data_IF_205403153401
#
_entry.id   IF_205403153401
#
_cell.length_a   1.000
_cell.length_b   1.000
_cell.length_c   1.000
_cell.angle_alpha   90.00
_cell.angle_beta   90.00
_cell.angle_gamma   90.00
#
_symmetry.space_group_name_H-M   'P 1'
#
loop_
_entity.id
_entity.type
_entity.pdbx_description
1 polymer ?
#
# COMPACT_ATOMS: atom_id res chain seq x y z
N UNK A 1 -7.99 21.81 -12.49
CA UNK A 1 -7.35 21.47 -12.49
C UNK A 1 -7.36 19.85 -12.84
N UNK A 2 -6.73 19.46 -13.86
CA UNK A 2 -7.25 17.85 -14.61
C UNK A 2 -6.72 17.04 -13.35
N UNK A 3 -7.42 16.50 -12.50
CA UNK A 3 -7.09 15.20 -11.38
C UNK A 3 -6.66 14.30 -12.29
N UNK A 4 -5.23 13.73 -12.79
CA UNK A 4 -4.89 12.76 -12.99
C UNK A 4 -5.46 11.45 -12.30
N UNK A 5 -6.50 10.89 -12.80
CA UNK A 5 -6.54 9.13 -12.26
C UNK A 5 -5.76 8.24 -12.76
N UNK A 6 -5.72 7.66 -11.46
CA UNK A 6 -4.98 6.18 -11.67
C UNK A 6 -5.28 5.32 -12.91
N UNK A 7 -4.36 4.92 -13.26
CA UNK A 7 -4.54 3.98 -14.87
C UNK A 7 -5.84 3.10 -14.07
N UNK A 8 -6.89 2.96 -14.90
CA UNK A 8 -7.95 2.24 -14.52
C UNK A 8 -7.68 0.80 -15.23
N UNK A 9 -7.42 0.62 -14.88
CA UNK A 9 -7.50 -1.60 -15.19
C UNK A 9 -8.56 -1.90 -15.65
N UNK A 10 -8.71 -1.91 -17.54
CA UNK A 10 -10.19 -1.69 -17.52
C UNK A 10 -9.60 -3.34 -19.01
N UNK A 11 -10.70 -4.19 -18.91
CA UNK A 11 -10.56 -5.34 -19.94
C UNK A 11 -11.34 -4.52 -21.18
N UNK A 12 -12.19 -3.41 -20.60
CA UNK A 12 -13.61 -3.01 -22.24
C UNK A 12 -13.74 -1.31 -21.78
N UNK A 13 -13.22 -0.74 -22.72
CA UNK A 13 -13.14 0.68 -22.83
C UNK A 13 -13.37 1.75 -21.94
N UNK A 14 -13.42 2.89 -22.12
CA UNK A 14 -12.95 3.88 -20.81
C UNK A 14 -14.03 4.38 -19.87
N UNK A 15 -14.29 3.92 -18.77
CA UNK A 15 -15.83 4.14 -17.70
C UNK A 15 -15.85 5.84 -17.87
N UNK A 16 -16.95 5.92 -18.26
CA UNK A 16 -17.55 7.58 -17.54
C UNK A 16 -18.14 7.43 -16.51
N UNK A 17 -17.35 8.02 -15.54
CA UNK A 17 -17.45 7.59 -14.48
C UNK A 17 -18.93 8.79 -13.92
N UNK A 18 -19.29 9.60 -14.69
CA UNK A 18 -20.48 9.70 -14.48
C UNK A 18 -21.91 9.00 -14.40
N UNK A 19 -21.51 8.00 -15.58
CA UNK A 19 -22.23 6.89 -16.03
C UNK A 19 -22.44 5.67 -15.02
N UNK A 20 -21.73 5.75 -14.24
CA UNK A 20 -22.06 4.99 -12.89
C UNK A 20 -23.33 4.44 -12.52
N UNK A 21 -24.10 3.65 -11.69
CA UNK A 21 -24.96 4.11 -10.77
C UNK A 21 -24.34 3.83 -9.28
N UNK A 22 -24.62 4.87 -8.88
CA UNK A 22 -24.32 4.76 -7.20
C UNK A 22 -24.56 3.99 -6.79
N UNK A 23 -23.55 3.37 -6.10
CA UNK A 23 -23.86 1.66 -5.05
C UNK A 23 -23.54 2.15 -3.91
N UNK A 24 -24.29 1.42 -2.80
CA UNK A 24 -24.36 2.01 -1.50
C UNK A 24 -23.09 2.26 -0.92
N UNK A 25 -22.19 1.26 -1.29
CA UNK A 25 -20.61 1.85 -0.27
C UNK A 25 -19.88 0.99 -1.30
N UNK A 26 -18.82 1.63 -1.41
CA UNK A 26 -17.59 0.72 -2.21
C UNK A 26 -16.41 -0.10 -1.11
N UNK A 27 -15.98 -1.16 -1.20
CA UNK A 27 -15.48 -1.93 -0.60
C UNK A 27 -13.73 -1.39 -0.21
N UNK A 28 -13.47 -1.23 0.55
CA UNK A 28 -11.70 -0.73 0.44
C UNK A 28 -10.97 -2.05 1.13
N UNK A 29 -9.84 -2.58 -0.29
CA UNK A 29 -9.06 -3.57 0.57
C UNK A 29 -7.61 -2.86 0.33
N UNK A 30 -6.71 -3.04 1.00
CA UNK A 30 -5.21 -2.87 1.21
C UNK A 30 -4.28 -3.83 1.38
N UNK A 31 -3.67 -4.15 0.31
CA UNK A 31 -2.47 -4.49 0.00
C UNK A 31 -1.50 -4.26 0.77
N UNK A 32 -0.87 -4.82 1.83
CA UNK A 32 0.29 -3.81 2.21
C UNK A 32 1.59 -4.99 2.58
N UNK A 33 2.46 -4.61 3.04
CA UNK A 33 4.10 -5.68 2.74
C UNK A 33 5.65 -4.89 2.44
N UNK A 34 6.36 -5.65 2.80
CA UNK A 34 7.75 -5.31 2.09
C UNK A 34 7.66 -5.85 0.92
N UNK A 35 8.51 -5.05 -0.03
CA UNK A 35 8.90 -4.77 -1.38
C UNK A 35 9.15 -6.74 -1.42
N UNK A 36 9.08 -7.16 -2.66
CA UNK A 36 9.61 -8.85 -2.67
C UNK A 36 8.06 -9.69 -2.21
N UNK A 37 7.44 -9.04 -1.81
CA UNK A 37 6.22 -9.82 -1.01
C UNK A 37 5.12 -10.15 -1.74
N UNK A 38 5.12 -10.14 -2.91
CA UNK A 38 3.93 -10.43 -4.13
C UNK A 38 2.74 -9.61 -4.47
N UNK A 39 2.81 -8.53 -3.44
CA UNK A 39 1.66 -7.23 -3.22
C UNK A 39 0.68 -6.96 -4.66
N UNK A 40 1.98 -6.95 -5.66
CA UNK A 40 1.31 -6.48 -7.00
C UNK A 40 0.15 -7.55 -7.42
N UNK A 41 0.95 -8.90 -7.42
CA UNK A 41 0.33 -10.36 -7.77
C UNK A 41 -1.05 -10.52 -7.27
N UNK A 42 -1.19 -10.22 -5.71
CA UNK A 42 -2.17 -10.38 -4.95
C UNK A 42 -3.23 -9.28 -5.52
N UNK A 43 -2.85 -8.33 -5.20
CA UNK A 43 -3.63 -6.87 -6.04
C UNK A 43 -4.17 -7.30 -6.85
N UNK A 44 -3.76 -8.21 -8.23
CA UNK A 44 -4.23 -8.20 -9.91
C UNK A 44 -4.86 -9.52 -9.51
N UNK A 45 -4.42 -10.50 -8.75
CA UNK A 45 -5.93 -11.94 -8.53
C UNK A 45 -6.93 -11.53 -8.47
N UNK A 46 -6.64 -10.59 -6.72
CA UNK A 46 -8.25 -10.63 -6.30
C UNK A 46 -8.83 -9.57 -7.50
N UNK A 47 -8.35 -8.61 -8.30
CA UNK A 47 -9.28 -7.51 -9.27
C UNK A 47 -10.00 -8.35 -9.95
N UNK A 48 -8.73 -9.41 -10.42
CA UNK A 48 -9.37 -10.82 -11.81
C UNK A 48 -10.71 -11.33 -11.23
N UNK A 49 -10.18 -12.42 -9.94
CA UNK A 49 -11.25 -12.39 -9.64
C UNK A 49 -12.38 -12.13 -9.06
N UNK A 50 -12.76 -10.89 -9.22
CA UNK A 50 -13.90 -10.59 -8.73
C UNK A 50 -14.72 -9.80 -9.68
N UNK A 51 -13.73 -9.74 -10.65
CA UNK A 51 -14.07 -8.89 -12.22
C UNK A 51 -14.96 -10.47 -13.07
N UNK A 52 -14.32 -11.38 -12.80
CA UNK A 52 -15.00 -12.74 -12.99
C UNK A 52 -16.51 -13.14 -12.73
N UNK A 53 -16.31 -12.46 -11.44
CA UNK A 53 -17.94 -12.23 -10.39
C UNK A 53 -18.91 -11.26 -10.78
N UNK A 54 -19.05 -10.50 -11.80
CA UNK A 54 -19.45 -9.44 -12.54
C UNK A 54 -19.36 -8.42 -11.48
N UNK A 55 -18.11 -8.37 -10.70
CA UNK A 55 -18.22 -6.87 -9.73
C UNK A 55 -17.01 -6.03 -10.30
N UNK A 56 -17.68 -4.54 -10.46
CA UNK A 56 -16.66 -3.19 -10.57
C UNK A 56 -15.50 -3.26 -9.53
N UNK A 57 -14.42 -3.13 -10.31
CA UNK A 57 -12.93 -3.39 -9.61
C UNK A 57 -12.36 -2.07 -10.31
N UNK A 58 -12.00 -1.35 -9.09
CA UNK A 58 -10.77 -0.28 -9.32
C UNK A 58 -9.59 -0.86 -8.52
N UNK A 59 -8.52 -0.70 -9.38
CA UNK A 59 -7.24 -1.24 -8.60
C UNK A 59 -6.25 0.14 -8.76
N UNK A 60 -5.35 0.35 -7.61
CA UNK A 60 -4.28 1.18 -7.38
C UNK A 60 -3.43 0.76 -6.74
N UNK A 61 -2.04 1.40 -7.58
CA UNK A 61 -0.77 1.27 -6.01
C UNK A 61 -0.46 3.16 -5.60
N UNK A 62 -0.45 2.98 -4.20
CA UNK A 62 -0.03 4.55 -3.58
C UNK A 62 1.56 4.54 -3.66
N UNK A 63 2.27 5.61 -4.09
CA UNK A 63 1.58 6.71 -4.52
C UNK A 63 0.56 6.60 -5.74
N UNK A 64 -0.30 6.97 -5.73
CA UNK A 64 -1.15 7.16 -6.83
C UNK A 64 -0.81 8.31 -8.38
N UNK A 65 -0.14 9.08 -7.60
CA UNK A 65 -0.03 10.21 -8.53
C UNK A 65 1.44 10.25 -9.16
N UNK A 66 1.25 10.75 -10.39
CA UNK A 66 2.68 10.00 -11.31
C UNK A 66 3.76 11.35 -11.33
N UNK A 67 3.45 12.59 -11.00
CA UNK A 67 4.26 13.44 -10.61
C UNK A 67 4.87 13.15 -9.14
N UNK A 68 4.00 13.15 -7.98
CA UNK A 68 3.97 12.55 -7.01
C UNK A 68 5.09 11.55 -6.78
N UNK A 69 5.17 10.35 -7.50
CA UNK A 69 6.38 9.04 -7.73
C UNK A 69 7.44 9.41 -7.87
N UNK A 70 7.57 10.59 -9.21
CA UNK A 70 8.76 10.79 -9.64
C UNK A 70 9.45 11.81 -8.39
N UNK A 71 8.51 12.86 -7.62
CA UNK A 71 9.01 13.54 -6.45
C UNK A 71 10.12 12.46 -5.44
N UNK A 72 8.80 11.45 -5.13
CA UNK A 72 9.60 10.36 -4.21
C UNK A 72 10.52 9.83 -4.69
N UNK A 73 10.75 9.12 -6.15
CA UNK A 73 12.00 8.35 -6.66
C UNK A 73 13.13 9.04 -6.23
N UNK A 74 13.27 10.42 -6.87
CA UNK A 74 13.94 11.45 -6.31
C UNK A 74 14.75 11.05 -5.21
N UNK A 75 13.59 11.72 -4.48
CA UNK A 75 14.24 12.15 -2.96
C UNK A 75 14.63 10.65 -2.38
N UNK A 76 14.50 9.16 -2.65
CA UNK A 76 15.11 8.25 -2.21
C UNK A 76 16.22 7.65 -3.19
N UNK A 77 16.17 8.20 -4.12
CA UNK A 77 17.37 8.09 -5.12
C UNK A 77 18.69 7.64 -3.98
N UNK A 78 19.66 7.08 -4.51
CA UNK A 78 21.32 6.92 -4.67
C UNK A 78 21.69 8.27 -3.92
N UNK A 79 21.31 9.20 -5.64
CA UNK A 79 21.89 10.99 -4.78
C UNK A 79 20.91 11.76 -4.63
N UNK A 80 19.74 10.94 -3.69
CA UNK A 80 18.40 11.76 -3.20
C UNK A 80 19.17 12.09 -1.86
N UNK A 81 17.76 13.38 -1.51
CA UNK A 81 17.90 14.21 -0.30
C UNK A 81 17.86 13.21 0.97
N UNK A 82 18.40 13.10 1.86
CA UNK A 82 18.90 12.01 3.09
C UNK A 82 17.76 12.80 3.98
N UNK A 83 16.98 13.38 4.39
CA UNK A 83 16.08 14.30 5.16
C UNK A 83 14.93 13.43 4.79
N UNK A 84 14.81 12.24 6.01
CA UNK A 84 13.52 11.63 6.45
C UNK A 84 12.27 12.20 6.37
N UNK A 85 12.60 13.19 7.01
CA UNK A 85 11.23 14.00 7.56
C UNK A 85 10.68 14.39 6.15
N UNK A 86 11.41 14.86 5.28
CA UNK A 86 10.56 15.23 3.39
C UNK A 86 10.73 14.10 3.17
N UNK A 87 11.03 12.98 3.14
CA UNK A 87 10.26 11.81 2.41
C UNK A 87 9.05 11.31 2.98
N UNK A 88 9.08 11.30 4.58
CA UNK A 88 7.59 11.39 5.21
C UNK A 88 6.33 12.23 5.24
N UNK A 89 7.04 13.34 4.94
CA UNK A 89 6.05 14.24 4.22
C UNK A 89 5.55 14.45 3.06
N UNK A 90 6.22 13.47 2.06
CA UNK A 90 5.91 13.26 0.92
C UNK A 90 5.20 12.15 0.66
N UNK A 91 5.48 10.87 1.59
CA UNK A 91 4.43 10.07 1.37
C UNK A 91 3.10 10.56 2.27
N UNK A 92 3.00 11.12 3.59
CA UNK A 92 1.77 11.66 3.98
C UNK A 92 1.23 12.67 3.01
N UNK A 93 1.72 13.15 2.61
CA UNK A 93 0.86 14.08 1.27
C UNK A 93 0.14 12.66 -0.04
N UNK A 94 0.85 12.02 -0.14
CA UNK A 94 0.49 10.67 -1.03
C UNK A 94 -0.71 10.08 -0.37
N UNK A 95 -0.33 9.63 0.91
CA UNK A 95 -1.63 9.23 1.27
C UNK A 95 -2.70 10.21 1.46
N UNK A 96 -2.43 11.33 1.48
CA UNK A 96 -4.23 12.58 1.59
C UNK A 96 -4.86 12.44 0.08
N UNK A 97 -3.74 12.42 -0.76
CA UNK A 97 -4.52 11.94 -2.14
C UNK A 97 -5.33 10.81 -2.65
N UNK A 98 -4.32 9.82 -1.89
CA UNK A 98 -5.05 8.50 -2.01
C UNK A 98 -6.21 8.50 -1.17
N UNK A 99 -6.63 8.97 -0.04
CA UNK A 99 -8.10 9.33 0.63
C UNK A 99 -8.75 10.07 -0.11
N UNK A 100 -8.11 10.94 -0.68
CA UNK A 100 -9.40 11.85 -1.48
C UNK A 100 -9.64 11.21 -2.91
N UNK A 101 -8.89 10.27 -3.15
CA UNK A 101 -9.58 9.32 -4.47
C UNK A 101 -10.57 8.59 -3.94
N UNK A 102 -10.18 7.57 -3.09
CA UNK A 102 -11.18 6.99 -2.32
C UNK A 102 -12.35 7.34 -1.75
N UNK A 103 -12.83 9.03 -1.57
CA UNK A 103 -14.01 9.60 -1.16
C UNK A 103 -14.86 9.71 -2.69
N UNK A 104 -13.45 10.12 -3.35
CA UNK A 104 -14.30 10.10 -4.80
C UNK A 104 -15.18 9.13 -5.83
N UNK A 105 -14.72 8.16 -6.01
CA UNK A 105 -14.80 6.52 -6.41
C UNK A 105 -15.94 6.17 -4.96
N UNK A 106 -15.93 6.62 -3.99
CA UNK A 106 -16.39 5.44 -2.96
C UNK A 106 -18.64 5.24 -3.81
N UNK A 107 -18.94 4.63 -3.43
CA UNK A 107 -20.53 4.02 -4.71
C UNK A 107 -20.36 4.10 -5.99
N UNK A 108 -19.29 4.13 -6.48
CA UNK A 108 -18.74 3.86 -8.40
C UNK A 108 -18.34 2.54 -8.73
N UNK A 109 -17.83 2.05 -7.54
CA UNK A 109 -17.30 0.65 -7.96
C UNK A 109 -17.83 -0.42 -6.38
N UNK A 110 -17.74 -2.16 -6.77
CA UNK A 110 -17.77 -2.82 -5.57
C UNK A 110 -16.76 -2.65 -4.79
N UNK A 111 -15.85 -2.96 -5.60
CA UNK A 111 -14.60 -2.89 -4.68
C UNK A 111 -13.25 -2.11 -5.10
N UNK A 112 -12.66 -1.23 -4.24
CA UNK A 112 -11.30 -0.57 -4.74
C UNK A 112 -10.00 -1.57 -3.85
N UNK A 113 -8.95 -1.87 -4.72
CA UNK A 113 -7.92 -2.85 -4.62
C UNK A 113 -7.04 -2.16 -4.61
N UNK A 114 -6.10 -1.43 -2.85
CA UNK A 114 -5.13 -1.13 -3.39
C UNK A 114 -3.93 -1.59 -2.80
N UNK A 115 -2.96 -1.28 -3.69
CA UNK A 115 -1.32 -2.03 -3.23
C UNK A 115 -0.68 -0.67 -2.81
N UNK A 116 -0.17 -1.20 -1.19
CA UNK A 116 0.27 -0.09 -0.38
C UNK A 116 -1.04 0.87 0.17
N UNK A 117 -0.62 1.47 1.17
CA UNK A 117 -1.29 2.88 2.07
C UNK A 117 -0.60 2.94 3.28
N UNK A 118 -1.33 3.72 4.23
CA UNK A 118 -0.98 4.37 5.12
C UNK A 118 -0.05 3.32 6.35
N UNK A 119 -0.05 1.97 6.53
CA UNK A 119 -0.02 1.04 7.03
C UNK A 119 2.02 1.12 6.86
N UNK A 120 2.06 0.88 5.12
CA UNK A 120 3.38 0.35 4.72
C UNK A 120 4.26 1.36 5.41
N UNK A 121 3.48 3.09 5.15
CA UNK A 121 4.77 3.81 5.73
C UNK A 121 4.89 3.96 7.22
N UNK A 122 4.46 3.13 8.06
CA UNK A 122 4.76 3.11 9.36
C UNK A 122 6.47 2.34 9.29
N UNK A 123 6.11 1.01 8.51
CA UNK A 123 7.11 0.00 8.50
C UNK A 123 8.18 0.51 7.47
N UNK A 124 7.94 1.31 6.30
CA UNK A 124 9.02 1.56 5.77
C UNK A 124 9.46 3.04 6.58
N UNK A 125 8.67 4.05 7.61
CA UNK A 125 9.18 5.18 8.17
C UNK A 125 10.65 4.75 9.50
N UNK A 126 9.76 3.79 10.28
CA UNK A 126 10.46 2.78 11.40
C UNK A 126 11.68 2.17 10.57
N UNK A 127 11.63 1.59 9.68
CA UNK A 127 12.89 1.05 9.36
C UNK A 127 14.06 1.79 8.88
N UNK A 128 13.46 2.57 7.58
CA UNK A 128 14.38 4.01 7.42
C UNK A 128 15.16 4.86 8.51
N UNK A 129 14.27 5.56 9.24
CA UNK A 129 14.64 6.76 9.89
C UNK A 129 14.92 5.93 11.12
N UNK A 130 14.83 4.66 11.83
CA UNK A 130 15.16 4.72 13.43
C UNK A 130 13.92 5.42 14.17
N UNK A 131 12.84 5.94 13.67
CA UNK A 131 12.17 6.56 14.66
C UNK A 131 11.08 5.50 14.95
N UNK A 132 10.40 6.21 16.58
CA UNK A 132 9.18 5.28 16.69
C UNK A 132 8.05 5.56 15.68
N UNK A 133 6.68 4.90 16.17
CA UNK A 133 5.73 4.69 15.39
C UNK A 133 4.85 6.45 15.75
N UNK A 134 5.52 6.63 17.00
CA UNK A 134 4.28 7.90 17.59
C UNK A 134 5.45 9.10 17.02
N UNK A 135 6.76 9.19 16.62
CA UNK A 135 7.19 10.37 15.22
C UNK A 135 6.28 10.04 14.59
N UNK A 136 6.20 8.74 13.49
CA UNK A 136 6.21 8.81 12.40
C UNK A 136 4.16 9.40 12.22
N UNK A 137 3.71 8.83 13.23
CA UNK A 137 1.94 9.06 13.43
C UNK A 137 1.83 10.56 13.27
N UNK A 138 2.93 11.37 13.84
CA UNK A 138 3.02 13.02 14.12
C UNK A 138 2.58 13.60 12.87
N UNK A 139 3.13 13.03 11.88
CA UNK A 139 3.48 13.69 10.68
C UNK A 139 2.31 13.04 9.37
N UNK A 140 2.21 11.64 9.65
CA UNK A 140 1.21 10.87 9.02
C UNK A 140 -0.40 11.19 9.20
N UNK A 141 -0.78 11.14 10.38
CA UNK A 141 -1.77 11.85 11.11
C UNK A 141 -3.05 10.73 10.09
N UNK A 142 -2.98 9.85 9.90
CA UNK A 142 -3.87 8.55 9.71
C UNK A 142 -5.22 8.50 9.52
N UNK A 143 -5.26 8.84 11.26
CA UNK A 143 -7.13 9.07 11.73
C UNK A 143 -7.92 10.01 10.99
N UNK A 144 -7.02 11.06 10.24
CA UNK A 144 -7.70 12.42 9.45
C UNK A 144 -7.76 11.39 7.56
N UNK A 145 -7.48 10.29 7.87
CA UNK A 145 -7.66 9.71 6.23
C UNK A 145 -8.56 8.34 5.65
N UNK A 146 -9.00 8.51 4.65
CA UNK A 146 -9.98 7.43 4.40
C UNK A 146 -9.65 5.99 4.84
N UNK A 147 -10.50 5.52 5.52
CA UNK A 147 -9.82 3.78 6.00
C UNK A 147 -10.70 2.72 5.06
N UNK A 148 -9.82 1.63 4.83
CA UNK A 148 -9.82 0.50 4.44
C UNK A 148 -10.61 -0.35 5.09
N UNK A 149 -11.53 -0.98 4.45
CA UNK A 149 -12.46 -1.98 5.26
C UNK A 149 -11.48 -3.66 5.42
N UNK A 150 -10.54 -3.47 4.72
CA UNK A 150 -9.53 -4.51 4.76
C UNK A 150 -7.60 -4.46 4.67
N UNK A 151 -7.32 -4.81 5.63
CA UNK A 151 -6.12 -5.08 5.40
C UNK A 151 -5.48 -6.52 5.07
N UNK A 152 -4.46 -6.56 3.95
CA UNK A 152 -3.91 -7.86 3.93
C UNK A 152 -2.84 -7.57 4.01
N UNK A 153 -2.19 -8.14 5.19
CA UNK A 153 -0.45 -8.14 5.27
C UNK A 153 0.45 -8.91 4.81
N UNK A 154 1.15 -9.00 3.84
CA UNK A 154 2.19 -9.54 3.51
C UNK A 154 3.10 -9.39 3.47
N UNK A 155 3.76 -10.87 3.91
CA UNK A 155 5.37 -11.02 4.80
C UNK A 155 5.66 -11.89 3.84
N UNK A 156 7.32 -12.24 3.40
CA UNK A 156 8.11 -13.48 3.61
C UNK A 156 9.74 -13.24 3.87
N UNK A 157 10.44 -13.95 3.73
CA UNK A 157 11.88 -14.30 4.69
C UNK A 157 12.52 -12.97 3.86
N UNK A 158 13.81 -12.59 4.25
CA UNK A 158 14.70 -11.32 3.81
C UNK A 158 15.07 -11.60 2.72
N UNK A 159 15.38 -13.10 2.47
CA UNK A 159 16.58 -13.24 1.00
C UNK A 159 15.33 -13.90 0.21
N UNK A 160 14.61 -14.31 0.45
CA UNK A 160 13.72 -14.78 -0.65
C UNK A 160 12.96 -13.16 -1.08
N UNK A 161 12.57 -11.81 -0.21
CA UNK A 161 12.34 -10.76 -0.97
C UNK A 161 13.24 -9.90 -1.27
N UNK A 162 15.15 -9.94 -0.84
CA UNK A 162 15.60 -9.51 -1.76
C UNK A 162 16.02 -10.66 -3.19
N UNK A 163 15.89 -11.92 -3.06
CA UNK A 163 15.71 -12.30 -4.29
C UNK A 163 14.75 -11.79 -5.75
N UNK A 164 14.00 -11.66 -5.06
CA UNK A 164 12.76 -11.49 -6.00
C UNK A 164 12.57 -9.85 -6.52
N UNK A 165 13.50 -9.07 -5.62
CA UNK A 165 13.65 -7.42 -5.91
C UNK A 165 14.78 -7.65 -6.64
N UNK A 166 16.09 -8.06 -6.68
CA UNK A 166 17.02 -8.16 -7.13
C UNK A 166 17.48 -8.22 -8.37
N UNK A 167 16.54 -8.65 -9.30
CA UNK A 167 16.75 -8.56 -10.84
C UNK A 167 16.00 -7.26 -11.19
N UNK A 168 15.05 -6.43 -10.81
CA UNK A 168 14.52 -4.77 -10.65
C UNK A 168 15.77 -4.40 -11.11
N UNK A 169 15.29 -3.20 -12.04
CA UNK A 169 15.98 -2.06 -12.45
C UNK A 169 15.49 -1.09 -11.91
N UNK A 170 17.01 -0.02 -11.30
CA UNK A 170 16.49 1.09 -10.28
C UNK A 170 16.34 0.96 -9.30
N UNK A 171 17.32 0.39 -8.07
CA UNK A 171 17.10 0.17 -7.39
C UNK A 171 17.03 1.25 -6.08
N UNK A 172 16.48 1.87 -5.14
CA UNK A 172 16.82 2.92 -4.24
C UNK A 172 17.71 2.81 -3.31
N UNK A 173 17.94 3.68 -2.59
CA UNK A 173 19.18 3.74 -1.80
C UNK A 173 18.86 2.90 -0.55
N UNK A 174 17.71 2.45 -0.20
CA UNK A 174 17.02 1.45 0.80
C UNK A 174 17.32 0.14 0.42
N UNK A 175 17.55 -0.43 -1.06
CA UNK A 175 17.60 -1.66 -1.67
C UNK A 175 18.47 -2.22 -1.34
N UNK A 176 19.20 -2.93 -0.08
CA UNK A 176 20.09 -3.82 0.13
C UNK A 176 19.73 -4.42 1.44
N UNK A 177 20.74 -5.96 1.45
CA UNK A 177 20.13 -7.17 2.14
C UNK A 177 19.85 -6.54 3.32
N UNK A 178 20.79 -6.29 4.20
CA UNK A 178 20.69 -5.76 5.43
C UNK A 178 18.97 -4.86 5.66
N UNK A 179 18.85 -3.86 4.90
CA UNK A 179 18.04 -2.87 4.82
C UNK A 179 16.52 -4.04 5.19
N UNK A 180 16.44 -5.25 4.04
CA UNK A 180 15.19 -5.63 3.96
C UNK A 180 15.60 -6.83 5.24
N UNK A 181 16.34 -7.47 5.68
CA UNK A 181 16.53 -8.09 7.19
C UNK A 181 15.22 -6.99 8.31
N UNK A 182 16.32 -5.91 8.43
CA UNK A 182 15.25 -4.80 9.18
C UNK A 182 13.99 -4.75 8.95
N UNK A 183 13.49 -4.35 7.28
CA UNK A 183 12.19 -4.00 6.75
C UNK A 183 11.16 -5.37 7.13
N UNK A 184 11.56 -6.54 7.43
CA UNK A 184 11.26 -7.77 7.57
C UNK A 184 10.62 -8.01 9.08
N UNK A 185 11.52 -7.95 9.42
CA UNK A 185 11.53 -7.46 10.99
C UNK A 185 10.21 -6.80 11.36
N UNK A 186 10.48 -5.39 11.22
CA UNK A 186 9.40 -4.15 11.54
C UNK A 186 8.54 -4.41 10.94
N UNK A 187 8.11 -4.90 9.96
CA UNK A 187 6.77 -5.19 9.10
C UNK A 187 5.97 -5.91 10.06
N UNK A 188 6.99 -7.21 10.54
CA UNK A 188 6.33 -8.50 11.17
C UNK A 188 5.81 -8.17 12.63
N UNK A 189 6.56 -7.41 13.21
CA UNK A 189 6.64 -6.59 14.41
C UNK A 189 5.43 -5.62 14.46
N UNK A 190 5.06 -4.91 13.46
CA UNK A 190 3.89 -3.90 13.39
C UNK A 190 2.84 -4.48 13.03
N UNK A 191 2.55 -5.72 12.12
CA UNK A 191 1.83 -6.29 11.82
C UNK A 191 0.85 -6.97 13.68
N UNK A 192 1.94 -7.37 14.15
CA UNK A 192 1.64 -8.36 15.18
C UNK A 192 1.35 -7.52 16.16
N UNK A 193 1.65 -6.18 16.25
CA UNK A 193 1.12 -5.15 17.24
C UNK A 193 -0.20 -3.96 16.76
N UNK A 194 -0.03 -4.83 15.19
CA UNK A 194 -1.69 -4.11 15.11
C UNK A 194 -2.39 -5.14 15.77
N UNK A 195 -2.34 -6.22 15.62
CA UNK A 195 -3.56 -7.48 15.93
C UNK A 195 -3.64 -7.87 16.66
N UNK A 196 -2.38 -6.95 17.95
CA UNK A 196 -3.16 -7.46 19.32
C UNK A 196 -3.69 -6.09 19.83
N UNK A 197 -3.54 -4.69 19.27
CA UNK A 197 -4.01 -3.64 19.43
C UNK A 197 -3.10 -2.96 20.53
N UNK A 198 -1.93 -3.08 20.46
CA UNK A 198 -0.94 -2.62 21.24
C UNK A 198 -0.15 -1.36 20.74
N UNK A 199 -0.60 -0.72 19.52
CA UNK A 199 -0.48 0.29 19.37
C UNK A 199 -1.14 1.46 19.47
N UNK A 200 -1.47 2.01 20.58
CA UNK A 200 -2.55 3.17 20.64
C UNK A 200 -2.97 4.17 19.56
N UNK A 201 -1.87 4.67 18.86
CA UNK A 201 -1.81 5.87 17.53
C UNK A 201 -2.39 5.02 16.63
N UNK A 202 -2.32 3.45 16.74
CA UNK A 202 -3.04 2.62 15.20
C UNK A 202 -4.66 2.49 15.64
N UNK A 203 -4.86 2.63 16.78
CA UNK A 203 -6.25 2.25 17.35
C UNK A 203 -7.07 2.62 16.13
N UNK A 204 -7.13 3.76 15.53
CA UNK A 204 -7.99 3.61 13.94
C UNK A 204 -8.32 2.00 13.47
N UNK A 205 -7.61 1.36 13.00
CA UNK A 205 -7.29 0.35 12.49
C UNK A 205 -8.44 -0.70 12.95
N UNK A 206 -8.21 -0.83 14.51
CA UNK A 206 -9.27 -1.64 14.79
C UNK A 206 -10.58 -2.00 14.52
N UNK A 207 -11.45 -1.00 13.39
CA UNK A 207 -12.36 -1.44 12.93
C UNK A 207 -12.38 -2.14 11.69
N UNK A 208 -11.10 -2.39 10.85
CA UNK A 208 -11.01 -2.96 10.04
C UNK A 208 -10.43 -4.59 10.11
N UNK A 209 -10.76 -5.46 9.11
CA UNK A 209 -10.56 -6.61 9.11
C UNK A 209 -8.84 -6.48 8.67
N UNK A 210 -8.19 -7.61 8.91
CA UNK A 210 -7.12 -7.74 9.42
C UNK A 210 -6.82 -9.15 8.48
N UNK A 211 -5.69 -9.52 7.61
CA UNK A 211 -5.35 -10.69 7.22
C UNK A 211 -3.80 -10.83 6.89
N UNK A 212 -3.37 -11.45 7.54
CA UNK A 212 -1.39 -11.98 7.47
C UNK A 212 -1.56 -12.83 6.72
N UNK A 213 -0.70 -13.09 5.50
CA UNK A 213 -0.24 -13.88 4.83
C UNK A 213 1.32 -13.71 4.83
N UNK A 214 2.12 -14.70 5.02
CA UNK A 214 3.40 -15.19 4.80
C UNK A 214 3.49 -16.28 3.41
N UNK A 215 4.43 -15.77 2.44
CA UNK A 215 4.89 -15.78 1.29
C UNK A 215 5.78 -16.02 0.56
N UNK A 216 6.99 -16.68 1.79
CA UNK A 216 7.81 -17.31 1.76
C UNK A 216 8.30 -18.47 0.86
N UNK A 217 7.20 -19.27 1.30
CA UNK A 217 7.02 -20.57 0.43
C UNK A 217 5.96 -20.47 -0.33
N UNK A 218 5.23 -19.73 -0.76
CA UNK A 218 3.93 -19.85 -1.53
C UNK A 218 4.42 -19.75 -3.07
N UNK A 219 3.84 -20.37 -3.87
CA UNK A 219 3.64 -19.44 -5.56
C UNK A 219 2.26 -18.38 -5.43
N UNK A 220 2.81 -17.59 -6.52
CA UNK A 220 1.63 -16.86 -6.68
C UNK A 220 0.21 -17.49 -6.69
N UNK A 221 -0.43 -18.84 -7.05
CA UNK A 221 -1.42 -18.99 -6.86
C UNK A 221 -1.44 -19.83 -5.37
N UNK A 222 -0.98 -19.94 -4.74
CA UNK A 222 -1.09 -20.76 -3.11
C UNK A 222 -1.24 -19.37 -2.60
N UNK A 223 -0.84 -17.89 -3.05
CA UNK A 223 -0.94 -17.04 -1.84
C UNK A 223 -2.54 -16.69 -2.19
N UNK A 224 -3.04 -16.72 -3.20
CA UNK A 224 -4.46 -16.10 -3.95
C UNK A 224 -5.94 -17.33 -3.11
N UNK A 225 -4.89 -18.78 -3.51
CA UNK A 225 -6.61 -19.65 -2.70
C UNK A 225 -6.36 -19.31 -1.23
#
# INVERSE_FOLDING_TARGET
MKIFLPEIVRKNGALDMCSLPSKCNTKFISVTGQDGSGKTSLRDNIAEYLSEQGKTVITAKSPCDAYLVKLLNNAISQDGYNDWYTEQMLFSFADGLLSNYMLQINGHCDYFVCQRGPIDQYAHGVTRSHKTYGEIYQIQRPERLAKFDVYIHMNCDAKVAWERVAEDEGKDRYEYPEYFERQVENTKKLYQDIMKGSIKELGFLNSAKHVYIDTTNLTIQQTFE
#
